data_IF_173657985004
#
_entry.id   IF_173657985004
#
_cell.length_a   1.000
_cell.length_b   1.000
_cell.length_c   1.000
_cell.angle_alpha   90.00
_cell.angle_beta   90.00
_cell.angle_gamma   90.00
#
_symmetry.space_group_name_H-M   'P 1'
#
loop_
_entity.id
_entity.type
_entity.pdbx_description
1 polymer ?
#
# COMPACT_ATOMS: atom_id res chain seq x y z
N UNK A 1 -28.01 11.81 -15.25
CA UNK A 1 -27.41 10.33 -16.60
C UNK A 1 -26.33 9.86 -16.30
N UNK A 2 -26.41 8.49 -15.58
CA UNK A 2 -25.03 7.42 -15.85
C UNK A 2 -24.43 7.76 -17.00
N UNK A 3 -23.28 8.45 -17.31
CA UNK A 3 -22.61 7.84 -18.27
C UNK A 3 -22.71 6.54 -18.72
N UNK A 4 -22.70 5.95 -19.68
CA UNK A 4 -23.01 4.51 -20.47
C UNK A 4 -21.31 4.24 -19.96
N UNK A 5 -21.54 3.01 -19.98
CA UNK A 5 -20.22 2.36 -19.77
C UNK A 5 -19.24 2.40 -21.07
N UNK A 6 -18.58 2.38 -21.73
CA UNK A 6 -17.60 2.24 -22.91
C UNK A 6 -17.22 1.14 -23.19
N UNK A 7 -17.54 0.65 -23.61
CA UNK A 7 -17.36 -1.22 -24.35
C UNK A 7 -16.05 -1.74 -23.51
N UNK A 8 -14.77 -1.28 -23.60
CA UNK A 8 -13.35 -1.46 -22.71
C UNK A 8 -13.85 -1.71 -21.47
N UNK A 9 -14.72 -0.81 -20.48
CA UNK A 9 -15.03 -1.42 -19.46
C UNK A 9 -16.39 -2.44 -18.82
N UNK A 10 -16.72 -2.72 -19.92
CA UNK A 10 -18.08 -3.89 -19.46
C UNK A 10 -17.04 -4.79 -20.06
N UNK A 11 -16.17 -4.82 -20.42
CA UNK A 11 -14.93 -5.40 -21.03
C UNK A 11 -14.26 -6.29 -19.79
N UNK A 12 -13.79 -5.40 -18.99
CA UNK A 12 -12.70 -5.65 -18.10
C UNK A 12 -13.47 -6.65 -16.86
N UNK A 13 -14.84 -5.84 -16.28
CA UNK A 13 -15.81 -6.83 -15.36
C UNK A 13 -15.98 -7.82 -16.26
N UNK A 14 -16.46 -8.16 -16.67
CA UNK A 14 -16.17 -9.87 -17.96
C UNK A 14 -15.16 -10.75 -17.77
N UNK A 15 -14.25 -10.14 -17.79
CA UNK A 15 -12.41 -10.41 -18.01
C UNK A 15 -12.67 -11.09 -16.66
N UNK A 16 -12.82 -10.32 -15.61
CA UNK A 16 -12.65 -10.59 -14.16
C UNK A 16 -13.71 -11.68 -13.86
N UNK A 17 -14.82 -11.46 -14.52
CA UNK A 17 -15.86 -12.59 -13.96
C UNK A 17 -15.14 -13.79 -14.31
N UNK A 18 -14.89 -13.71 -15.82
CA UNK A 18 -14.29 -14.84 -16.36
C UNK A 18 -13.26 -15.49 -15.62
N UNK A 19 -12.16 -15.02 -14.69
CA UNK A 19 -11.13 -15.61 -13.92
C UNK A 19 -11.36 -16.31 -12.99
N UNK A 20 -12.49 -15.66 -12.16
CA UNK A 20 -13.28 -15.65 -10.99
C UNK A 20 -14.02 -17.23 -11.21
N UNK A 21 -14.82 -17.55 -12.32
CA UNK A 21 -15.60 -18.38 -12.36
C UNK A 21 -14.46 -20.09 -12.78
N UNK A 22 -13.56 -19.15 -13.69
CA UNK A 22 -12.69 -20.42 -14.36
C UNK A 22 -12.20 -21.20 -12.86
N UNK A 23 -11.99 -20.68 -11.79
CA UNK A 23 -12.08 -21.72 -10.35
C UNK A 23 -13.02 -21.41 -9.50
N UNK A 24 -14.18 -21.91 -10.60
CA UNK A 24 -15.14 -21.82 -9.32
C UNK A 24 -15.93 -22.90 -8.14
N UNK A 25 -15.51 -24.53 -8.60
CA UNK A 25 -15.25 -24.80 -7.70
C UNK A 25 -14.13 -24.91 -6.36
N UNK A 26 -13.46 -24.16 -6.30
CA UNK A 26 -12.48 -23.83 -5.34
C UNK A 26 -12.70 -22.30 -4.85
N UNK A 27 -13.62 -22.23 -4.69
CA UNK A 27 -13.81 -20.60 -4.26
C UNK A 27 -15.00 -20.50 -2.63
N UNK A 28 -14.15 -19.83 -1.89
CA UNK A 28 -15.30 -19.88 -0.39
C UNK A 28 -16.24 -19.08 -0.95
N UNK A 29 -17.17 -18.92 0.34
CA UNK A 29 -18.69 -18.32 0.26
C UNK A 29 -18.10 -16.71 0.69
N UNK A 30 -16.81 -16.47 0.92
CA UNK A 30 -16.33 -15.00 1.41
C UNK A 30 -16.06 -14.56 0.01
N UNK A 31 -15.07 -15.35 -0.73
CA UNK A 31 -14.87 -14.85 -2.58
C UNK A 31 -16.13 -14.72 -2.70
N UNK A 32 -17.35 -15.27 -2.89
CA UNK A 32 -18.73 -14.87 -3.70
C UNK A 32 -19.57 -13.91 -2.98
N UNK A 33 -19.38 -13.55 -1.76
CA UNK A 33 -20.01 -12.22 -1.32
C UNK A 33 -19.44 -11.55 -1.99
N UNK A 34 -17.93 -11.22 -1.42
CA UNK A 34 -16.97 -9.82 -2.13
C UNK A 34 -17.13 -9.78 -3.87
N UNK A 35 -17.28 -10.97 -4.36
CA UNK A 35 -17.91 -10.18 -5.93
C UNK A 35 -19.24 -10.34 -6.09
N UNK A 36 -20.34 -10.47 -5.53
CA UNK A 36 -21.77 -9.75 -5.51
C UNK A 36 -21.35 -8.51 -4.89
N UNK A 37 -20.33 -7.77 -3.80
CA UNK A 37 -20.32 -6.43 -3.56
C UNK A 37 -19.91 -5.82 -5.06
N UNK A 38 -18.43 -6.50 -5.38
CA UNK A 38 -17.94 -5.85 -6.74
C UNK A 38 -19.18 -5.28 -7.46
N UNK A 39 -19.88 -6.39 -8.23
CA UNK A 39 -20.81 -6.56 -8.66
C UNK A 39 -21.85 -5.14 -8.51
N UNK A 40 -22.23 -5.13 -7.63
CA UNK A 40 -23.19 -4.20 -6.81
C UNK A 40 -22.27 -2.92 -6.95
N UNK A 41 -21.55 -2.20 -6.69
CA UNK A 41 -20.73 -0.78 -6.66
C UNK A 41 -20.37 -0.81 -7.99
N UNK A 42 -19.99 -1.76 -9.30
CA UNK A 42 -19.90 -1.83 -10.51
C UNK A 42 -18.27 -1.25 -10.67
N UNK A 43 -18.20 -0.59 -11.93
CA UNK A 43 -16.55 -0.09 -12.08
C UNK A 43 -17.31 1.48 -12.01
N UNK A 44 -15.98 1.95 -11.28
CA UNK A 44 -15.91 3.07 -10.96
C UNK A 44 -15.68 3.84 -12.36
N UNK A 45 -15.77 5.35 -12.49
CA UNK A 45 -15.47 6.34 -13.05
C UNK A 45 -15.44 7.66 -12.42
N UNK A 46 -14.73 8.34 -13.90
CA UNK A 46 -13.78 9.99 -13.32
C UNK A 46 -14.98 10.48 -12.36
N UNK A 47 -16.45 10.57 -12.83
CA UNK A 47 -17.59 11.11 -12.50
C UNK A 47 -17.75 10.83 -10.93
N UNK A 48 -17.36 9.70 -10.40
CA UNK A 48 -17.28 9.45 -8.82
C UNK A 48 -16.48 10.09 -8.22
N UNK A 49 -16.43 10.78 -7.30
CA UNK A 49 -15.75 11.89 -6.26
C UNK A 49 -14.59 11.01 -5.97
N UNK A 50 -14.17 10.11 -5.55
CA UNK A 50 -12.97 9.01 -5.40
C UNK A 50 -12.41 8.70 -6.24
N UNK A 51 -12.77 8.62 -7.22
CA UNK A 51 -12.27 8.40 -8.74
C UNK A 51 -11.45 9.80 -9.54
N UNK A 52 -12.00 10.53 -9.93
CA UNK A 52 -11.59 11.92 -10.56
C UNK A 52 -10.00 12.03 -11.30
N UNK A 53 -9.39 11.66 -10.19
CA UNK A 53 -7.97 12.02 -10.73
C UNK A 53 -6.99 10.45 -10.93
N UNK A 54 -7.63 9.70 -10.67
CA UNK A 54 -7.11 8.49 -11.07
C UNK A 54 -7.69 7.46 -12.09
N UNK A 55 -7.11 7.90 -13.26
CA UNK A 55 -7.64 7.13 -14.41
C UNK A 55 -7.40 5.88 -14.61
N UNK A 56 -8.49 5.09 -14.93
CA UNK A 56 -8.74 3.25 -14.74
C UNK A 56 -8.65 3.15 -16.59
N UNK A 57 -8.57 4.12 -17.45
CA UNK A 57 -8.89 3.39 -18.99
C UNK A 57 -7.98 2.93 -19.42
N UNK A 58 -6.92 2.96 -18.87
CA UNK A 58 -5.82 2.11 -19.50
C UNK A 58 -5.96 0.46 -19.24
N UNK A 59 -6.31 0.59 -17.51
CA UNK A 59 -6.54 -0.41 -17.20
C UNK A 59 -7.40 -1.73 -17.47
N UNK A 60 -8.66 -0.56 -17.85
CA UNK A 60 -10.04 -1.76 -17.99
C UNK A 60 -9.65 -1.58 -19.72
N UNK A 61 -8.71 -1.37 -20.67
CA UNK A 61 -8.61 -1.99 -22.23
C UNK A 61 -7.69 -2.96 -21.86
N UNK A 62 -7.49 -3.64 -20.90
CA UNK A 62 -6.37 -4.95 -21.38
C UNK A 62 -7.10 -5.99 -21.52
N UNK A 63 -6.06 -7.29 -21.66
CA UNK A 63 -7.31 -8.54 -21.67
C UNK A 63 -6.69 -9.53 -20.45
N UNK A 64 -7.00 -9.33 -19.27
CA UNK A 64 -6.56 -10.14 -17.91
C UNK A 64 -6.57 -11.58 -18.09
N UNK A 65 -5.24 -12.35 -17.75
CA UNK A 65 -5.35 -13.98 -17.78
C UNK A 65 -4.56 -13.88 -16.29
N UNK A 66 -4.94 -14.82 -15.66
CA UNK A 66 -3.96 -15.83 -14.36
C UNK A 66 -2.78 -16.11 -14.99
N UNK A 67 -1.73 -15.79 -14.63
CA UNK A 67 -0.17 -16.15 -14.51
C UNK A 67 -0.01 -17.44 -14.75
N UNK A 68 0.86 -18.02 -15.89
CA UNK A 68 1.01 -19.41 -15.48
C UNK A 68 1.90 -19.52 -14.79
N UNK A 69 2.61 -21.09 -13.92
CA UNK A 69 3.79 -21.04 -13.05
C UNK A 69 4.72 -21.06 -13.55
N UNK A 70 5.37 -19.65 -13.05
CA UNK A 70 6.86 -18.92 -13.40
C UNK A 70 7.49 -19.57 -12.71
N UNK A 71 8.63 -19.83 -13.31
CA UNK A 71 9.75 -20.15 -12.74
C UNK A 71 10.63 -18.81 -12.27
N UNK A 72 10.47 -19.09 -10.81
CA UNK A 72 11.24 -18.33 -10.05
C UNK A 72 12.29 -19.13 -9.06
N UNK A 73 13.80 -19.03 -9.25
CA UNK A 73 14.09 -19.87 -8.39
C UNK A 73 15.38 -19.34 -7.78
N UNK A 74 16.30 -20.11 -6.02
CA UNK A 74 16.69 -19.24 -5.11
C UNK A 74 17.63 -18.10 -5.70
N UNK A 75 18.21 -18.23 -6.52
CA UNK A 75 19.01 -17.56 -7.23
C UNK A 75 18.69 -15.58 -7.55
N UNK A 76 17.30 -16.16 -8.26
CA UNK A 76 16.41 -15.00 -8.44
C UNK A 76 16.08 -14.27 -7.40
N UNK A 77 15.61 -15.21 -6.10
CA UNK A 77 15.50 -14.42 -5.16
C UNK A 77 16.31 -13.81 -4.21
N UNK A 78 17.76 -14.68 -4.48
CA UNK A 78 18.77 -13.77 -3.84
C UNK A 78 18.96 -12.01 -4.74
N UNK A 79 18.85 -11.72 -5.46
CA UNK A 79 19.09 -10.47 -6.37
C UNK A 79 18.04 -9.85 -6.09
N UNK A 80 16.69 -10.35 -6.09
CA UNK A 80 15.67 -9.54 -6.10
C UNK A 80 15.43 -9.21 -4.36
N UNK A 81 15.70 -9.85 -3.38
CA UNK A 81 15.30 -9.85 -1.75
C UNK A 81 15.98 -9.11 -1.60
N UNK A 82 15.65 -8.26 -0.42
CA UNK A 82 16.08 -6.88 0.52
C UNK A 82 17.33 -8.18 1.53
N UNK A 83 18.89 -7.93 1.91
CA UNK A 83 19.22 -8.38 2.36
C UNK A 83 19.29 -8.07 4.04
N UNK A 84 18.18 -8.56 4.50
CA UNK A 84 17.81 -7.76 5.90
C UNK A 84 17.36 -9.80 6.86
N UNK A 85 17.98 -9.73 8.09
CA UNK A 85 17.80 -10.53 8.94
C UNK A 85 16.29 -10.59 9.30
N UNK A 86 15.54 -11.62 8.17
CA UNK A 86 14.04 -11.68 8.60
C UNK A 86 13.77 -13.26 8.35
N UNK A 87 12.45 -13.19 9.06
CA UNK A 87 11.56 -14.47 8.92
C UNK A 87 10.50 -14.12 7.15
N UNK A 88 11.50 -14.86 6.40
CA UNK A 88 10.69 -14.67 4.82
C UNK A 88 10.49 -15.94 4.18
N UNK A 89 8.72 -15.00 4.09
CA UNK A 89 7.48 -15.88 3.48
C UNK A 89 7.84 -14.85 1.74
N UNK A 90 8.11 -16.17 0.62
CA UNK A 90 8.00 -15.61 -0.86
C UNK A 90 6.21 -16.63 -1.46
N UNK A 91 6.03 -14.72 -1.99
CA UNK A 91 5.10 -15.45 -2.72
C UNK A 91 5.06 -15.23 -4.51
N UNK A 92 4.95 -15.90 -5.03
CA UNK A 92 4.82 -15.62 -7.04
C UNK A 92 3.69 -15.65 -7.17
N UNK A 93 3.19 -14.65 -7.94
CA UNK A 93 1.90 -14.62 -9.34
C UNK A 93 0.88 -15.25 -8.01
N UNK A 94 0.52 -14.45 -6.88
CA UNK A 94 -0.36 -14.82 -5.98
C UNK A 94 -0.73 -16.00 -5.21
N UNK A 95 0.28 -17.00 -4.81
CA UNK A 95 0.55 -18.30 -4.22
C UNK A 95 2.21 -18.18 -3.25
N UNK A 96 1.58 -18.94 -2.26
CA UNK A 96 2.79 -18.44 -1.19
C UNK A 96 3.56 -19.92 -2.19
N UNK A 97 5.04 -19.60 -1.47
CA UNK A 97 5.57 -20.68 -2.40
C UNK A 97 7.04 -20.91 -1.33
N UNK A 98 6.60 -22.11 -0.63
CA UNK A 98 7.10 -23.08 0.33
C UNK A 98 8.51 -23.63 0.34
N UNK A 99 8.70 -23.90 -0.62
CA UNK A 99 10.34 -23.77 -1.17
C UNK A 99 11.35 -23.33 -1.12
N UNK A 100 11.09 -22.07 -1.83
CA UNK A 100 11.85 -20.76 -1.60
C UNK A 100 11.65 -19.71 -0.15
N UNK A 101 11.01 -20.67 0.68
CA UNK A 101 10.33 -19.66 2.11
C UNK A 101 11.10 -20.64 3.19
N UNK A 102 11.43 -19.42 3.76
CA UNK A 102 12.14 -20.05 5.53
C UNK A 102 10.92 -21.14 5.89
N UNK A 103 11.64 -21.88 6.80
CA UNK A 103 11.20 -23.46 7.05
C UNK A 103 10.71 -23.10 8.68
N UNK A 104 11.32 -21.82 9.48
CA UNK A 104 11.37 -21.67 10.53
C UNK A 104 10.91 -20.15 10.86
N UNK A 105 10.06 -20.14 11.63
CA UNK A 105 9.12 -18.83 11.59
C UNK A 105 9.16 -18.15 12.92
N UNK A 106 10.00 -18.33 13.79
CA UNK A 106 10.37 -17.43 14.65
C UNK A 106 9.60 -17.33 15.96
N UNK A 107 8.52 -17.61 16.19
CA UNK A 107 7.43 -16.95 16.73
C UNK A 107 6.64 -17.03 16.26
N UNK A 108 6.26 -16.27 15.22
CA UNK A 108 5.15 -16.29 13.91
C UNK A 108 4.59 -17.40 13.80
N UNK A 109 2.91 -17.64 13.81
CA UNK A 109 2.24 -18.51 13.48
C UNK A 109 1.93 -18.27 12.33
N UNK A 110 2.34 -19.15 11.13
CA UNK A 110 1.61 -18.86 9.53
C UNK A 110 0.52 -19.96 9.01
N UNK A 111 -0.40 -19.96 8.84
CA UNK A 111 -1.15 -20.82 8.16
C UNK A 111 -1.61 -20.15 6.93
N UNK A 112 -1.36 -21.07 5.85
CA UNK A 112 -1.71 -20.79 4.63
C UNK A 112 -2.93 -22.00 3.91
N UNK A 113 -4.41 -20.94 3.82
CA UNK A 113 -5.17 -21.44 3.42
C UNK A 113 -5.61 -21.31 2.03
N UNK A 114 -6.02 -22.25 1.72
CA UNK A 114 -6.96 -22.24 0.29
C UNK A 114 -8.32 -21.34 0.07
N UNK A 115 -8.27 -21.02 -1.40
CA UNK A 115 -9.39 -20.18 -0.97
C UNK A 115 -11.03 -20.42 -0.72
N UNK A 116 -11.08 -21.91 -0.84
CA UNK A 116 -12.51 -22.49 -0.66
C UNK A 116 -12.30 -22.49 0.92
N UNK A 117 -11.28 -22.86 1.57
CA UNK A 117 -11.23 -23.28 3.00
C UNK A 117 -11.09 -22.25 4.08
N UNK A 118 -11.08 -21.05 3.40
CA UNK A 118 -10.85 -19.46 3.98
C UNK A 118 -11.51 -19.51 5.25
N UNK A 119 -11.43 -18.84 6.57
CA UNK A 119 -12.36 -18.59 7.70
C UNK A 119 -12.88 -17.29 6.90
N UNK A 120 -13.91 -16.66 7.87
CA UNK A 120 -14.20 -15.22 7.83
C UNK A 120 -13.43 -14.45 8.81
N UNK A 121 -12.95 -13.29 7.82
CA UNK A 121 -12.08 -12.19 8.48
C UNK A 121 -12.93 -10.95 8.89
N UNK A 122 -12.51 -10.39 9.61
CA UNK A 122 -13.34 -8.69 9.98
C UNK A 122 -13.70 -8.31 8.79
N UNK A 123 -14.92 -7.93 8.98
CA UNK A 123 -15.14 -7.13 8.08
C UNK A 123 -14.55 -5.78 7.51
N UNK A 124 -14.46 -5.26 6.04
CA UNK A 124 -13.88 -4.65 5.63
C UNK A 124 -13.84 -3.20 6.91
N UNK A 125 -13.19 -2.21 6.57
CA UNK A 125 -13.53 -1.07 7.35
C UNK A 125 -14.04 -0.11 6.68
N UNK A 126 -13.37 0.04 5.39
CA UNK A 126 -14.21 1.02 4.15
C UNK A 126 -14.06 0.12 3.11
N UNK A 127 -15.36 -0.39 2.61
CA UNK A 127 -15.31 -1.49 1.26
C UNK A 127 -15.65 -0.51 0.20
N UNK A 128 -14.65 -1.15 -1.06
CA UNK A 128 -14.33 -0.09 -2.32
C UNK A 128 -14.32 -2.03 -3.07
N UNK A 129 -13.99 -0.80 -4.37
CA UNK A 129 -14.06 -2.09 -5.86
C UNK A 129 -13.44 -2.82 -5.36
N UNK A 130 -11.97 -2.27 -5.47
CA UNK A 130 -10.42 -3.09 -5.73
C UNK A 130 -9.92 -3.88 -4.98
N UNK A 131 -10.71 -3.75 -2.67
CA UNK A 131 -10.81 -4.57 -2.21
C UNK A 131 -11.35 -5.96 -2.17
N UNK A 132 -12.98 -5.64 -2.86
CA UNK A 132 -13.48 -6.50 -3.09
C UNK A 132 -13.18 -7.60 -4.50
N UNK A 133 -12.70 -6.86 -5.48
CA UNK A 133 -11.77 -7.62 -6.33
C UNK A 133 -10.49 -8.51 -5.93
N UNK A 134 -9.42 -7.82 -4.96
CA UNK A 134 -8.67 -8.62 -4.13
C UNK A 134 -8.99 -10.40 -3.70
N UNK A 135 -10.34 -9.51 -2.66
CA UNK A 135 -10.84 -10.44 -1.85
C UNK A 135 -11.32 -11.67 -2.71
N UNK A 136 -12.17 -11.47 -4.05
CA UNK A 136 -12.66 -12.37 -4.64
C UNK A 136 -11.79 -13.39 -5.64
N UNK A 137 -10.55 -12.98 -5.86
CA UNK A 137 -10.11 -13.28 -6.96
C UNK A 137 -8.48 -13.51 -6.44
N UNK A 138 -8.10 -13.73 -5.12
CA UNK A 138 -7.08 -14.08 -4.03
C UNK A 138 -7.19 -15.60 -3.91
N UNK A 139 -6.39 -16.57 -4.63
CA UNK A 139 -6.08 -17.99 -4.36
C UNK A 139 -6.07 -18.17 -3.21
N UNK A 140 -4.96 -17.98 -2.20
CA UNK A 140 -4.31 -18.31 -1.15
C UNK A 140 -4.99 -16.55 0.24
N UNK A 141 -4.80 -17.70 1.41
CA UNK A 141 -5.41 -16.36 2.35
C UNK A 141 -3.92 -16.98 3.46
N UNK A 142 -3.30 -15.95 3.59
CA UNK A 142 -2.26 -15.88 4.64
C UNK A 142 -2.63 -15.73 6.00
N UNK A 143 -2.68 -16.50 7.16
CA UNK A 143 -2.84 -16.39 8.41
C UNK A 143 -1.66 -16.29 9.32
N UNK A 144 -1.27 -15.04 9.65
CA UNK A 144 0.04 -14.65 10.68
C UNK A 144 -0.70 -14.11 12.04
N UNK A 145 -0.06 -14.96 12.86
CA UNK A 145 0.06 -14.91 14.07
C UNK A 145 1.02 -14.68 15.46
N UNK A 146 1.14 -13.43 16.12
CA UNK A 146 2.16 -13.32 17.24
C UNK A 146 1.55 -13.66 18.60
N UNK A 147 2.11 -14.70 19.07
CA UNK A 147 1.17 -15.08 20.43
C UNK A 147 1.40 -14.00 21.96
N UNK A 148 0.21 -13.96 22.31
CA UNK A 148 0.30 -13.39 23.55
C UNK A 148 1.48 -12.99 24.40
N UNK A 149 1.63 -11.82 24.73
CA UNK A 149 3.14 -11.24 25.38
C UNK A 149 4.13 -11.55 24.62
N UNK A 150 4.15 -12.53 23.28
CA UNK A 150 5.75 -12.06 22.35
C UNK A 150 6.37 -11.07 22.13
N UNK A 151 7.51 -11.03 21.89
CA UNK A 151 8.30 -10.05 21.07
C UNK A 151 8.74 -10.76 19.91
N UNK A 152 8.50 -10.89 18.68
CA UNK A 152 9.43 -11.65 18.01
C UNK A 152 10.72 -10.56 17.70
N UNK A 153 11.98 -11.24 17.43
CA UNK A 153 13.11 -11.03 17.20
C UNK A 153 13.55 -10.87 16.22
N UNK A 154 13.08 -10.94 15.03
CA UNK A 154 13.39 -10.80 13.33
C UNK A 154 11.47 -10.58 13.08
N UNK A 155 11.61 -9.47 11.84
CA UNK A 155 10.73 -8.86 11.16
C UNK A 155 10.28 -9.90 10.52
N UNK A 156 8.81 -10.26 10.10
CA UNK A 156 8.50 -11.02 9.42
C UNK A 156 8.51 -10.47 7.05
N UNK A 157 9.14 -10.70 6.78
CA UNK A 157 9.29 -11.03 5.32
C UNK A 157 8.93 -10.62 4.18
N UNK A 158 7.49 -10.17 3.72
CA UNK A 158 6.66 -10.84 2.97
C UNK A 158 7.55 -10.29 1.80
N UNK A 159 7.60 -11.30 0.62
CA UNK A 159 8.33 -10.59 -0.68
C UNK A 159 7.05 -11.36 -2.22
N UNK A 160 6.48 -10.33 -2.27
CA UNK A 160 6.00 -11.01 -3.22
C UNK A 160 5.86 -10.52 -5.03
N UNK A 161 5.96 -11.33 -5.51
CA UNK A 161 7.25 -11.37 -6.86
C UNK A 161 5.95 -11.56 -7.64
N UNK A 162 5.48 -10.67 -9.03
CA UNK A 162 4.78 -10.86 -10.27
C UNK A 162 4.77 -11.01 -11.27
N UNK A 163 4.64 -11.60 -12.21
CA UNK A 163 5.18 -11.77 -13.40
C UNK A 163 4.28 -11.42 -14.55
N UNK A 164 4.59 -10.78 -15.41
CA UNK A 164 3.87 -9.66 -16.62
C UNK A 164 3.73 -11.16 -17.75
N UNK A 165 2.98 -11.25 -18.55
CA UNK A 165 2.82 -12.16 -19.76
C UNK A 165 3.78 -11.24 -20.96
N UNK A 166 4.83 -12.29 -21.38
CA UNK A 166 5.56 -11.64 -23.12
C UNK A 166 4.52 -11.30 -24.04
N UNK A 167 3.47 -11.41 -24.15
CA UNK A 167 2.06 -11.16 -24.58
C UNK A 167 0.90 -10.13 -25.15
N UNK A 168 -0.13 -9.91 -25.64
CA UNK A 168 -0.50 -8.69 -25.23
C UNK A 168 -1.77 -8.86 -24.86
N UNK A 169 -1.86 -10.12 -23.76
CA UNK A 169 -2.16 -10.33 -22.30
C UNK A 169 -1.62 -9.81 -21.11
N UNK A 170 -2.15 -9.94 -20.32
CA UNK A 170 -1.77 -9.26 -19.04
C UNK A 170 -1.71 -9.92 -17.42
N UNK A 171 -1.01 -10.77 -17.29
CA UNK A 171 -0.96 -11.42 -15.92
C UNK A 171 -1.96 -10.16 -14.73
N UNK A 172 -2.81 -11.07 -14.17
CA UNK A 172 -3.51 -10.36 -12.94
C UNK A 172 -2.88 -11.69 -11.41
N UNK A 173 -2.47 -10.62 -10.48
CA UNK A 173 -1.90 -11.48 -9.26
C UNK A 173 -2.94 -10.82 -8.21
N UNK A 174 -3.43 -11.46 -6.92
CA UNK A 174 -4.11 -11.14 -5.83
C UNK A 174 -3.31 -11.82 -4.99
N UNK A 175 -2.90 -11.07 -3.52
CA UNK A 175 -2.40 -11.60 -2.63
C UNK A 175 -3.49 -11.10 -1.52
N UNK A 176 -3.02 -11.82 -0.47
CA UNK A 176 -4.38 -11.82 0.82
C UNK A 176 -3.13 -12.14 2.10
N UNK A 177 -3.60 -11.06 2.62
CA UNK A 177 -2.60 -11.64 4.09
C UNK A 177 -3.79 -11.19 5.41
N UNK A 178 -3.58 -11.74 6.82
CA UNK A 178 -4.30 -11.30 7.74
C UNK A 178 -3.22 -11.39 8.96
N UNK A 179 -2.56 -10.31 9.52
CA UNK A 179 -1.96 -10.52 10.98
C UNK A 179 -3.07 -10.27 11.92
N UNK A 180 -2.83 -11.40 12.61
CA UNK A 180 -3.00 -11.37 14.12
C UNK A 180 -2.58 -11.09 15.00
N UNK A 181 -1.89 -9.80 15.67
CA UNK A 181 -0.77 -9.63 16.91
C UNK A 181 -1.93 -9.39 18.09
N UNK A 182 -1.52 -10.96 18.61
CA UNK A 182 -2.13 -10.73 20.21
C UNK A 182 -1.70 -9.72 21.32
N UNK A 183 -2.45 -9.66 22.27
CA UNK A 183 -2.41 -8.87 23.45
C UNK A 183 -0.54 -8.66 23.90
N UNK A 184 -0.88 -7.65 23.78
CA UNK A 184 1.10 -7.37 24.47
C UNK A 184 2.07 -8.12 24.09
N UNK A 185 1.82 -8.23 22.41
CA UNK A 185 2.77 -9.15 21.45
C UNK A 185 3.22 -7.68 20.67
N UNK A 186 4.63 -8.43 20.28
CA UNK A 186 4.82 -7.27 19.79
C UNK A 186 5.85 -7.65 18.42
N UNK A 187 5.46 -7.19 17.19
CA UNK A 187 6.00 -7.35 16.03
C UNK A 187 6.04 -6.64 14.61
N UNK A 188 7.07 -6.69 13.74
CA UNK A 188 6.97 -6.04 12.84
C UNK A 188 6.89 -6.70 11.86
N UNK A 189 6.54 -6.46 10.73
CA UNK A 189 6.01 -7.20 9.51
C UNK A 189 6.14 -5.48 8.08
N UNK A 190 6.87 -6.42 6.77
CA UNK A 190 7.64 -5.36 5.89
C UNK A 190 6.75 -6.59 4.31
N UNK A 191 5.78 -5.80 3.93
CA UNK A 191 5.09 -5.92 2.46
C UNK A 191 5.95 -5.59 1.55
N UNK A 192 6.85 -6.52 0.69
CA UNK A 192 7.68 -5.82 -0.61
C UNK A 192 7.34 -6.17 -1.77
N UNK A 193 6.64 -5.63 -2.49
CA UNK A 193 5.42 -6.10 -4.05
C UNK A 193 7.54 -5.82 -5.08
N UNK A 194 7.23 -6.31 -6.00
CA UNK A 194 8.77 -6.53 -7.01
C UNK A 194 8.07 -7.00 -8.32
N UNK A 195 8.41 -6.31 -9.54
CA UNK A 195 8.53 -7.44 -10.82
C UNK A 195 9.20 -8.43 -11.12
N UNK A 196 9.06 -9.30 -11.38
CA UNK A 196 10.01 -10.74 -12.04
C UNK A 196 10.95 -10.11 -13.14
N UNK A 197 10.23 -9.20 -14.09
CA UNK A 197 10.71 -8.58 -14.89
C UNK A 197 10.33 -7.79 -15.93
N UNK A 198 10.58 -6.98 -16.54
CA UNK A 198 9.85 -5.76 -17.34
C UNK A 198 8.39 -5.61 -17.89
N UNK A 199 8.06 -7.16 -18.16
CA UNK A 199 6.71 -7.14 -18.87
C UNK A 199 5.23 -6.69 -17.84
N UNK A 200 4.81 -6.26 -18.10
CA UNK A 200 3.79 -5.77 -17.43
C UNK A 200 2.55 -6.26 -16.98
N UNK A 201 2.41 -6.11 -16.00
CA UNK A 201 1.36 -6.89 -15.01
C UNK A 201 0.48 -6.34 -14.18
N UNK A 202 -0.90 -6.81 -13.54
CA UNK A 202 -2.01 -6.23 -12.39
C UNK A 202 -1.45 -6.84 -11.32
N UNK A 203 -1.10 -6.33 -10.47
CA UNK A 203 -0.90 -6.47 -8.76
C UNK A 203 -2.34 -5.77 -7.97
N UNK A 204 -2.93 -6.49 -7.19
CA UNK A 204 -3.83 -6.44 -6.21
C UNK A 204 -3.56 -6.86 -4.81
N UNK A 205 -3.47 -6.18 -4.10
CA UNK A 205 -3.27 -6.82 -2.83
C UNK A 205 -4.03 -6.70 -1.14
N UNK A 206 -4.02 -7.23 -0.13
CA UNK A 206 -4.82 -6.96 0.75
C UNK A 206 -4.49 -7.61 2.03
N UNK A 207 -3.65 -6.28 2.99
CA UNK A 207 -3.02 -6.99 4.09
C UNK A 207 -4.35 -6.29 4.80
N UNK A 208 -4.91 -7.81 5.90
CA UNK A 208 -5.30 -7.10 7.43
C UNK A 208 -4.81 -7.43 8.63
N UNK A 209 -4.63 -6.09 9.75
CA UNK A 209 -3.67 -6.55 10.95
C UNK A 209 -4.98 -5.91 11.81
N UNK A 210 -5.53 -7.17 13.01
CA UNK A 210 -5.87 -6.77 13.72
C UNK A 210 -4.88 -7.18 15.23
N UNK A 211 -4.61 -5.80 15.97
CA UNK A 211 -3.41 -5.51 17.07
C UNK A 211 -4.40 -5.23 17.99
N UNK A 212 -4.44 -6.58 19.25
CA UNK A 212 -4.63 -6.75 20.24
C UNK A 212 -3.96 -5.68 21.06
N UNK A 213 -5.22 -5.57 22.37
CA UNK A 213 -4.58 -4.53 23.71
C UNK A 213 -3.07 -4.38 24.25
N UNK A 214 -2.47 -3.34 24.64
CA UNK A 214 -1.42 -3.15 24.74
C UNK A 214 -0.29 -3.21 23.81
N UNK A 215 -0.45 -4.58 22.49
CA UNK A 215 0.42 -5.09 21.77
C UNK A 215 0.86 -3.82 20.86
N UNK A 216 1.88 -4.21 20.05
CA UNK A 216 2.82 -2.85 18.99
C UNK A 216 3.23 -3.79 17.78
N UNK A 217 2.88 -2.65 16.90
CA UNK A 217 3.08 -3.10 15.27
C UNK A 217 3.96 -2.32 14.41
N UNK A 218 4.98 -2.53 13.78
CA UNK A 218 5.60 -1.97 12.86
C UNK A 218 5.42 -2.44 11.84
N UNK A 219 4.45 -1.69 10.74
CA UNK A 219 4.33 -2.20 9.54
C UNK A 219 5.31 -1.24 8.76
N UNK A 220 5.33 -1.84 7.28
CA UNK A 220 6.31 -1.18 6.63
C UNK A 220 6.29 -2.08 4.92
N UNK A 221 5.77 -0.62 4.11
CA UNK A 221 5.13 -1.67 2.60
C UNK A 221 6.23 -0.86 1.76
N UNK A 222 7.02 -1.41 1.37
CA UNK A 222 7.69 -1.28 -0.16
C UNK A 222 7.01 -1.73 -1.64
N UNK A 223 6.34 -0.49 -2.41
CA UNK A 223 5.90 -1.09 -3.79
C UNK A 223 6.78 -0.99 -4.56
N UNK A 224 7.91 -1.44 -4.99
CA UNK A 224 8.55 -1.37 -6.20
C UNK A 224 8.76 -2.18 -7.23
N UNK A 225 7.47 -2.28 -7.66
CA UNK A 225 6.93 -2.77 -8.65
C UNK A 225 7.46 -2.07 -10.35
N UNK A 226 7.93 -2.68 -11.54
CA UNK A 226 8.12 -2.14 -12.91
C UNK A 226 7.43 -0.81 -13.24
N UNK A 227 7.77 -0.19 -14.30
CA UNK A 227 7.45 0.84 -14.78
C UNK A 227 6.02 0.90 -15.53
N UNK A 228 5.04 0.92 -15.91
CA UNK A 228 4.28 0.18 -16.26
C UNK A 228 3.19 -0.68 -15.61
N UNK A 229 3.25 -1.38 -15.06
CA UNK A 229 2.96 -1.93 -14.28
C UNK A 229 1.61 -1.18 -13.49
N UNK A 230 0.70 -2.12 -13.03
CA UNK A 230 -0.54 -1.53 -12.33
C UNK A 230 -0.60 -2.22 -10.81
N UNK A 231 -1.06 -1.48 -9.64
CA UNK A 231 -0.65 -1.54 -8.43
C UNK A 231 -1.83 -1.75 -7.58
N UNK A 232 -2.92 -1.81 -6.87
CA UNK A 232 -3.85 -1.77 -6.21
C UNK A 232 -3.92 -2.68 -5.10
N UNK A 233 -3.83 -1.56 -3.90
CA UNK A 233 -4.09 -2.50 -2.56
C UNK A 233 -5.02 -1.95 -1.36
N UNK A 234 -5.01 -2.30 -0.36
CA UNK A 234 -6.46 -1.85 0.42
C UNK A 234 -5.62 -2.84 1.54
N UNK A 235 -5.10 -2.09 2.52
CA UNK A 235 -4.84 -2.54 4.00
C UNK A 235 -5.92 -2.04 5.24
N UNK A 236 -5.86 -3.11 5.99
CA UNK A 236 -7.20 -3.09 7.24
C UNK A 236 -6.16 -2.63 8.18
N UNK A 237 -6.38 -1.75 9.32
CA UNK A 237 -5.48 -2.13 10.65
C UNK A 237 -7.29 -1.79 11.80
N UNK A 238 -6.72 -2.87 12.72
CA UNK A 238 -7.77 -2.54 13.93
C UNK A 238 -6.94 -2.60 14.85
N UNK A 239 -7.60 -1.78 16.13
CA UNK A 239 -6.49 -1.36 17.24
C UNK A 239 -7.54 -1.49 18.39
N UNK A 240 -6.73 -2.21 19.80
CA UNK A 240 -7.69 -2.57 21.03
C UNK A 240 -7.01 -1.58 21.36
N UNK A 241 -6.93 -1.44 22.71
CA UNK A 241 -6.71 -0.42 23.88
C UNK A 241 -4.93 -0.08 24.04
N UNK A 242 -4.26 1.03 24.68
CA UNK A 242 -3.05 0.69 24.79
C UNK A 242 -1.87 -0.20 24.00
N UNK A 243 -2.64 0.37 22.43
CA UNK A 243 -2.14 -0.34 21.76
C UNK A 243 -1.34 0.68 20.91
N UNK A 244 -0.37 -0.07 20.37
CA UNK A 244 1.31 1.38 19.32
C UNK A 244 1.08 0.62 17.68
N UNK A 245 0.80 1.42 16.62
CA UNK A 245 0.62 0.92 15.52
C UNK A 245 1.59 2.20 14.68
N UNK A 246 2.40 1.40 14.02
CA UNK A 246 3.36 2.70 12.87
C UNK A 246 3.27 1.80 11.71
N UNK A 247 2.55 2.72 10.75
CA UNK A 247 2.74 2.11 9.37
C UNK A 247 3.36 2.94 8.48
N UNK A 248 4.02 2.78 7.69
CA UNK A 248 5.04 3.46 6.33
C UNK A 248 5.18 2.94 5.34
N UNK A 249 4.36 3.23 4.03
CA UNK A 249 4.31 2.65 2.83
C UNK A 249 4.84 3.68 1.81
N UNK A 250 6.24 3.47 1.45
CA UNK A 250 6.89 3.77 0.23
C UNK A 250 6.74 3.51 -1.03
N UNK A 251 5.55 4.38 -1.81
CA UNK A 251 5.11 3.97 -3.11
C UNK A 251 5.72 4.44 -4.11
N UNK A 252 7.19 3.50 -4.66
CA UNK A 252 7.93 4.05 -5.37
C UNK A 252 8.03 3.13 -6.51
N UNK A 253 6.82 2.87 -6.94
CA UNK A 253 6.80 1.42 -8.21
C UNK A 253 5.15 1.89 -8.78
N UNK A 254 4.67 0.99 -9.76
CA UNK A 254 4.16 0.95 -10.91
C UNK A 254 3.96 1.90 -11.70
N UNK A 255 2.80 1.97 -13.08
CA UNK A 255 2.73 3.41 -13.75
C UNK A 255 1.29 4.01 -13.32
N UNK A 256 0.70 2.90 -12.69
CA UNK A 256 -0.40 3.32 -11.90
C UNK A 256 -0.73 2.61 -10.61
N UNK A 257 -0.55 3.51 -9.87
CA UNK A 257 -0.91 3.00 -7.84
C UNK A 257 -1.53 3.45 -7.19
N UNK A 258 -2.79 2.49 -6.57
CA UNK A 258 -3.98 3.08 -5.61
C UNK A 258 -3.64 2.43 -4.72
N UNK A 259 -3.08 3.24 -3.20
CA UNK A 259 -3.23 2.44 -2.59
C UNK A 259 -3.97 2.83 -0.94
N UNK A 260 -4.66 2.56 -0.34
CA UNK A 260 -5.58 2.51 0.93
C UNK A 260 -5.01 2.11 2.31
N UNK A 261 -4.82 2.62 3.08
CA UNK A 261 -4.79 2.21 4.40
C UNK A 261 -6.36 2.45 5.35
N UNK A 262 -6.80 1.89 6.04
CA UNK A 262 -8.05 1.56 6.51
C UNK A 262 -7.81 1.83 7.87
N UNK A 263 -8.12 2.33 9.17
CA UNK A 263 -7.73 2.03 10.37
C UNK A 263 -9.08 2.72 11.42
N UNK A 264 -8.79 1.74 12.05
CA UNK A 264 -10.51 1.97 13.36
C UNK A 264 -9.26 1.73 14.80
N UNK A 265 -9.29 2.67 15.56
CA UNK A 265 -9.04 2.94 16.99
C UNK A 265 -10.37 2.41 17.87
N UNK A 266 -10.03 0.86 18.18
CA UNK A 266 -11.47 0.44 18.64
C UNK A 266 -11.32 0.38 20.66
N UNK A 267 -10.04 0.95 20.67
CA UNK A 267 -9.73 0.81 22.42
C UNK A 267 -9.15 2.49 22.63
N UNK A 268 -9.52 2.32 23.87
CA UNK A 268 -8.56 4.04 24.10
C UNK A 268 -7.32 3.79 24.32
N UNK A 269 -6.55 4.70 24.23
CA UNK A 269 -4.93 5.14 25.03
C UNK A 269 -4.23 5.07 23.76
N UNK A 270 -4.83 4.48 22.25
CA UNK A 270 -3.99 3.95 21.53
C UNK A 270 -3.48 5.06 20.51
N UNK A 271 -2.22 4.69 20.37
CA UNK A 271 -1.37 5.85 19.09
C UNK A 271 -1.13 5.14 17.90
N UNK A 272 -1.11 6.17 16.83
CA UNK A 272 -1.63 5.62 15.35
C UNK A 272 -0.39 6.51 14.67
N UNK A 273 0.57 6.05 14.01
CA UNK A 273 1.44 6.62 12.87
C UNK A 273 0.88 5.91 11.49
N UNK A 274 0.61 6.77 10.76
CA UNK A 274 0.63 6.34 9.20
C UNK A 274 1.51 6.67 8.47
N UNK A 275 2.28 6.96 7.67
CA UNK A 275 2.79 7.52 6.63
C UNK A 275 2.81 7.03 5.31
N UNK A 276 3.47 7.93 4.27
CA UNK A 276 3.30 7.84 2.89
C UNK A 276 4.52 8.27 2.34
N UNK A 277 5.46 8.15 1.70
CA UNK A 277 6.22 8.81 0.74
C UNK A 277 6.09 7.95 -0.67
N UNK A 278 5.30 9.00 -1.48
CA UNK A 278 4.70 8.57 -3.54
C UNK A 278 5.47 9.85 -4.10
N UNK A 279 6.45 9.05 -5.04
CA UNK A 279 7.18 9.88 -5.79
C UNK A 279 7.32 9.37 -7.87
N UNK A 280 5.76 9.74 -8.25
CA UNK A 280 5.89 9.87 -9.82
C UNK A 280 6.77 10.20 -10.60
N UNK A 281 7.06 9.89 -11.44
CA UNK A 281 8.10 10.17 -12.40
C UNK A 281 7.61 10.19 -13.92
N UNK A 282 7.45 10.79 -14.83
CA UNK A 282 7.16 10.64 -16.09
C UNK A 282 5.66 10.81 -16.31
N UNK A 283 5.05 9.70 -16.62
CA UNK A 283 3.57 9.72 -16.97
C UNK A 283 2.70 8.72 -15.93
N UNK A 284 3.49 8.49 -14.50
CA UNK A 284 2.94 7.60 -13.34
C UNK A 284 1.75 8.51 -13.15
N UNK A 285 0.83 7.51 -12.18
CA UNK A 285 -0.19 8.09 -11.14
C UNK A 285 0.25 7.28 -9.88
N UNK A 286 0.23 8.07 -8.82
CA UNK A 286 0.46 7.70 -7.45
C UNK A 286 -1.12 8.13 -6.87
N UNK A 287 -1.91 7.21 -6.29
CA UNK A 287 -2.57 7.32 -5.21
C UNK A 287 -2.88 7.12 -3.72
N UNK A 288 -2.14 7.60 -2.73
CA UNK A 288 -1.88 7.66 -1.26
C UNK A 288 -3.69 8.15 -1.10
N UNK A 289 -4.20 6.86 0.03
CA UNK A 289 -5.39 7.07 0.77
C UNK A 289 -5.10 6.78 2.05
N UNK A 290 -6.11 7.25 3.21
CA UNK A 290 -6.20 6.89 4.41
C UNK A 290 -7.58 6.90 4.80
N UNK A 291 -8.14 6.33 5.67
CA UNK A 291 -9.40 6.68 5.99
C UNK A 291 -9.31 6.08 7.54
N UNK A 292 -9.22 6.73 8.18
CA UNK A 292 -9.30 6.75 10.18
C UNK A 292 -10.52 7.08 10.95
N UNK A 293 -10.84 6.05 11.52
CA UNK A 293 -12.07 6.25 12.45
C UNK A 293 -11.43 5.89 13.99
N UNK A 294 -11.39 7.48 14.73
CA UNK A 294 -11.37 7.36 16.13
C UNK A 294 -12.83 6.69 16.90
N UNK A 295 -12.66 5.58 16.87
CA UNK A 295 -14.39 5.39 17.56
C UNK A 295 -13.95 5.03 19.09
N UNK A 296 -12.75 5.23 19.86
CA UNK A 296 -12.53 5.34 21.49
C UNK A 296 -12.03 7.02 21.56
N UNK A 297 -12.06 7.15 22.55
CA UNK A 297 -11.31 8.48 23.07
C UNK A 297 -9.78 8.26 23.59
N UNK A 298 -9.17 9.36 23.96
CA UNK A 298 -7.78 8.98 24.97
C UNK A 298 -6.46 8.91 23.35
N UNK A 299 -7.51 8.82 21.80
CA UNK A 299 -6.30 8.01 21.40
C UNK A 299 -5.39 9.41 20.13
N UNK A 300 -3.70 8.84 20.51
CA UNK A 300 -3.32 9.99 19.39
C UNK A 300 -3.05 9.75 17.82
N UNK A 301 -3.16 9.97 17.22
CA UNK A 301 -3.09 9.93 15.71
C UNK A 301 -2.18 11.22 14.96
N UNK A 302 -0.95 10.61 14.51
CA UNK A 302 -0.13 11.34 13.48
C UNK A 302 0.19 10.67 12.20
N UNK A 303 -0.48 11.65 10.85
CA UNK A 303 -0.18 11.09 9.46
C UNK A 303 0.56 12.33 8.92
N UNK A 304 1.99 11.63 8.24
CA UNK A 304 2.57 12.53 6.94
C UNK A 304 3.06 12.16 5.78
N UNK A 305 2.33 12.49 5.14
CA UNK A 305 1.91 12.11 3.44
C UNK A 305 2.93 13.10 2.87
N UNK A 306 4.22 12.74 2.16
CA UNK A 306 4.81 13.69 1.39
C UNK A 306 4.99 13.08 -0.34
N UNK A 307 4.65 13.50 -1.04
CA UNK A 307 4.16 13.49 -2.37
C UNK A 307 5.81 14.55 -3.06
N UNK A 308 6.59 13.95 -3.87
CA UNK A 308 7.53 14.29 -4.87
C UNK A 308 7.52 14.26 -6.88
N UNK A 309 6.42 14.89 -6.83
CA UNK A 309 5.70 14.66 -8.37
C UNK A 309 6.68 15.15 -9.72
N UNK A 310 7.22 14.56 -10.62
CA UNK A 310 8.10 15.09 -11.82
C UNK A 310 7.32 14.79 -12.94
N UNK A 311 8.31 15.15 -14.01
CA UNK A 311 7.78 15.09 -15.36
C UNK A 311 6.48 15.62 -15.77
N UNK A 312 5.42 15.33 -16.17
CA UNK A 312 4.01 14.84 -16.62
C UNK A 312 3.05 14.00 -15.63
N UNK A 313 3.95 13.59 -14.37
CA UNK A 313 3.39 12.41 -13.38
C UNK A 313 2.21 13.41 -12.44
N UNK A 314 1.57 12.33 -11.87
CA UNK A 314 0.66 13.19 -10.95
C UNK A 314 0.37 12.36 -9.68
N UNK A 315 0.36 13.28 -8.61
CA UNK A 315 0.26 12.92 -7.54
C UNK A 315 -1.16 12.77 -7.08
N UNK A 316 -1.61 11.79 -5.94
CA UNK A 316 -3.29 11.46 -5.37
C UNK A 316 -3.24 11.34 -3.97
N UNK A 317 -3.21 12.64 -2.98
CA UNK A 317 -3.59 11.82 -1.87
C UNK A 317 -5.30 13.08 -1.52
N UNK A 318 -5.57 11.79 -0.53
CA UNK A 318 -7.11 11.76 0.10
C UNK A 318 -6.62 11.37 1.71
N UNK A 319 -7.14 11.70 2.33
CA UNK A 319 -7.43 11.58 3.75
C UNK A 319 -8.64 11.67 4.75
N UNK A 320 -9.35 10.82 5.58
CA UNK A 320 -10.23 11.56 6.31
C UNK A 320 -10.04 11.28 7.59
N UNK A 321 -9.87 11.91 8.72
CA UNK A 321 -10.27 10.96 9.73
C UNK A 321 -11.74 11.71 10.27
N UNK A 322 -12.25 10.62 10.76
CA UNK A 322 -13.73 10.50 11.51
C UNK A 322 -13.17 10.25 13.06
N UNK A 323 -14.20 11.16 14.18
CA UNK A 323 -14.25 11.39 15.07
C UNK A 323 -15.11 10.60 16.06
N UNK A 324 -15.77 9.93 16.48
CA UNK A 324 -17.08 9.52 16.75
C UNK A 324 -17.66 10.45 18.02
N UNK A 325 -18.73 10.61 18.37
CA UNK A 325 -19.35 11.32 19.23
C UNK A 325 -18.45 10.85 20.66
N UNK A 326 -18.29 9.76 21.23
CA UNK A 326 -17.88 9.77 22.20
C UNK A 326 -16.19 9.69 22.80
N UNK A 327 -15.36 9.81 21.35
CA UNK A 327 -14.50 10.03 21.41
C UNK A 327 -13.68 10.96 22.39
N UNK A 328 -13.96 11.32 23.55
CA UNK A 328 -13.50 12.69 23.65
C UNK A 328 -11.76 12.28 23.68
N UNK A 329 -11.33 13.61 24.44
CA UNK A 329 -9.49 13.60 23.88
C UNK A 329 -8.85 13.16 23.13
N UNK A 330 -9.76 13.10 21.76
CA UNK A 330 -8.95 12.75 20.60
C UNK A 330 -7.45 13.63 20.29
N UNK A 331 -6.64 13.13 19.99
CA UNK A 331 -5.26 13.57 19.04
C UNK A 331 -5.05 13.55 18.05
N UNK A 332 -6.09 14.12 16.97
CA UNK A 332 -5.43 13.82 15.48
C UNK A 332 -4.73 14.73 14.54
N UNK A 333 -3.76 14.84 13.94
CA UNK A 333 -3.02 15.66 12.95
C UNK A 333 -2.60 14.82 11.99
N UNK A 334 -2.95 15.27 10.48
CA UNK A 334 -2.77 14.97 9.52
C UNK A 334 -1.90 15.88 8.46
N UNK A 335 -0.48 15.71 7.86
CA UNK A 335 0.06 16.88 7.63
C UNK A 335 0.17 16.07 5.61
N UNK A 336 0.04 16.94 4.78
CA UNK A 336 0.24 16.21 3.38
C UNK A 336 1.38 17.71 2.91
N UNK A 337 2.44 17.00 2.42
CA UNK A 337 3.69 18.02 1.69
C UNK A 337 3.73 17.93 0.72
N UNK A 338 3.80 18.29 -0.74
CA UNK A 338 3.44 18.21 -1.49
C UNK A 338 4.75 18.61 -2.15
N UNK A 339 5.91 18.54 -3.04
CA UNK A 339 6.85 18.80 -4.02
C UNK A 339 6.70 18.38 -5.17
N UNK A 340 6.38 19.56 -6.05
CA UNK A 340 6.40 19.58 -7.37
C UNK A 340 7.95 20.13 -8.34
N UNK A 341 7.86 19.10 -8.99
CA UNK A 341 9.61 19.43 -9.59
C UNK A 341 9.37 19.46 -11.51
N UNK A 342 8.65 20.05 -11.78
CA UNK A 342 8.60 20.74 -13.04
C UNK A 342 7.19 21.45 -13.75
N UNK A 343 7.12 21.94 -14.82
CA UNK A 343 6.09 22.45 -15.13
C UNK A 343 4.43 22.16 -15.18
N UNK A 344 4.55 20.59 -15.31
CA UNK A 344 3.64 19.41 -16.14
C UNK A 344 3.25 18.05 -14.79
N UNK A 345 3.89 18.70 -13.66
CA UNK A 345 3.91 17.80 -12.75
C UNK A 345 2.60 18.34 -12.03
N UNK A 346 1.33 17.19 -11.57
CA UNK A 346 0.10 17.43 -10.85
C UNK A 346 0.26 16.98 -9.88
N UNK A 347 -0.80 17.91 -8.57
CA UNK A 347 -0.81 17.18 -7.44
C UNK A 347 -2.58 17.33 -6.76
N UNK A 348 -3.47 16.31 -6.45
CA UNK A 348 -4.26 16.71 -5.97
C UNK A 348 -4.43 16.09 -4.85
N UNK A 349 -4.51 17.15 -4.00
CA UNK A 349 -4.73 16.43 -2.43
C UNK A 349 -6.54 16.89 -1.72
N UNK A 350 -7.09 15.85 -0.71
CA UNK A 350 -8.05 15.99 -0.01
C UNK A 350 -8.19 15.70 1.12
N UNK A 351 -7.65 16.09 1.89
CA UNK A 351 -7.59 15.99 3.35
C UNK A 351 -9.03 16.46 3.68
N UNK A 352 -9.73 15.70 5.04
CA UNK A 352 -11.17 15.40 5.60
C UNK A 352 -10.94 15.11 6.69
N UNK A 353 -12.12 16.08 7.56
CA UNK A 353 -12.57 15.97 8.39
C UNK A 353 -13.79 15.88 9.50
N UNK A 354 -14.13 14.42 9.90
CA UNK A 354 -15.96 14.30 10.04
C UNK A 354 -15.77 14.31 11.69
N UNK A 355 -16.15 15.67 12.69
CA UNK A 355 -15.60 15.31 13.90
C UNK A 355 -16.65 15.50 14.42
N UNK A 356 -17.56 14.58 15.34
CA UNK A 356 -18.65 14.90 16.01
C UNK A 356 -18.47 14.62 17.50
N UNK A 357 -17.31 14.62 18.22
CA UNK A 357 -16.82 15.18 19.34
C UNK A 357 -16.40 16.28 19.38
N UNK A 358 -16.71 17.15 20.76
CA UNK A 358 -16.12 18.88 20.81
C UNK A 358 -15.23 18.64 21.70
N UNK A 359 -14.55 17.62 22.88
CA UNK A 359 -13.53 17.94 23.60
C UNK A 359 -12.12 16.98 22.80
N UNK A 360 -11.77 17.48 21.64
CA UNK A 360 -11.01 17.05 20.68
C UNK A 360 -9.68 18.12 20.44
N UNK A 361 -8.43 17.26 19.16
CA UNK A 361 -7.59 18.41 19.12
C UNK A 361 -7.18 17.95 17.52
N UNK A 362 -8.19 18.00 16.49
CA UNK A 362 -7.76 17.50 15.68
C UNK A 362 -7.63 19.11 14.28
N UNK A 363 -6.84 18.33 13.78
CA UNK A 363 -6.31 19.20 12.50
C UNK A 363 -5.69 18.42 11.10
N UNK A 364 -5.85 19.43 10.36
CA UNK A 364 -5.26 19.09 9.24
C UNK A 364 -4.73 20.13 8.37
N UNK A 365 -3.09 19.37 7.45
CA UNK A 365 -2.59 20.93 6.90
C UNK A 365 -2.05 19.97 5.10
N UNK A 366 -1.93 20.81 4.58
CA UNK A 366 -1.60 20.56 3.35
C UNK A 366 -0.55 21.85 2.49
N UNK A 367 0.45 21.28 1.61
CA UNK A 367 1.39 22.75 1.63
C UNK A 367 1.18 21.83 0.25
N UNK A 368 1.56 22.68 -0.96
CA UNK A 368 2.11 22.33 -2.02
C UNK A 368 2.87 24.08 -2.71
N UNK A 369 4.23 22.88 -2.82
CA UNK A 369 5.51 23.67 -3.18
C UNK A 369 6.25 23.64 -4.73
N UNK A 370 7.12 24.40 -4.83
CA UNK A 370 8.05 23.73 -5.95
C UNK A 370 9.52 24.51 -4.59
N UNK A 371 10.94 23.87 -5.63
CA UNK A 371 11.78 24.14 -5.13
C UNK A 371 12.61 24.82 -4.89
N UNK A 372 13.04 25.35 -3.91
CA UNK A 372 12.85 27.12 -3.76
C UNK A 372 14.14 27.25 -4.61
N UNK A 373 14.15 28.23 -5.13
CA UNK A 373 15.04 28.72 -6.56
C UNK A 373 16.27 29.25 -5.26
N UNK A 374 16.23 29.88 -4.63
CA UNK A 374 17.23 30.66 -3.57
C UNK A 374 18.08 29.31 -2.97
N UNK A 375 17.46 28.14 -2.54
CA UNK A 375 18.23 27.03 -2.44
C UNK A 375 19.29 26.36 -3.07
N UNK A 376 18.59 26.61 -4.03
CA UNK A 376 19.10 25.72 -5.70
C UNK A 376 20.28 27.39 -5.95
N UNK A 377 20.24 28.06 -5.49
CA UNK A 377 21.24 29.51 -5.70
C UNK A 377 22.27 28.96 -5.09
N UNK A 378 21.95 29.24 -3.90
CA UNK A 378 22.72 28.84 -2.99
C UNK A 378 23.74 27.47 -3.03
N UNK A 379 23.38 26.53 -2.80
CA UNK A 379 24.05 24.94 -3.27
C UNK A 379 25.07 25.47 -4.51
N UNK A 380 24.60 25.55 -5.94
CA UNK A 380 25.31 25.96 -6.91
C UNK A 380 26.19 27.15 -6.76
N UNK A 381 26.29 27.91 -6.09
CA UNK A 381 27.18 28.76 -5.87
C UNK A 381 28.44 28.33 -4.86
N UNK A 382 28.05 27.16 -4.61
CA UNK A 382 29.16 26.32 -3.91
C UNK A 382 29.89 25.37 -4.59
N UNK A 383 29.23 25.52 -5.89
CA UNK A 383 30.42 24.56 -6.92
C UNK A 383 29.75 23.43 -7.23
N UNK A 384 28.47 22.96 -6.36
CA UNK A 384 27.03 21.86 -6.76
C UNK A 384 26.61 22.15 -7.94
N UNK A 385 26.58 20.82 -8.66
CA UNK A 385 25.91 21.19 -9.95
C UNK A 385 23.89 20.96 -9.90
N UNK A 386 23.52 21.25 -10.87
CA UNK A 386 21.94 21.15 -10.71
C UNK A 386 21.22 20.48 -10.43
N UNK A 387 22.21 19.18 -10.74
CA UNK A 387 21.20 17.39 -10.33
C UNK A 387 21.71 17.07 -8.66
N UNK A 388 22.70 17.44 -8.43
CA UNK A 388 23.50 17.28 -6.69
C UNK A 388 22.52 17.98 -6.36
N UNK A 389 22.42 19.33 -6.55
CA UNK A 389 21.84 20.18 -5.55
C UNK A 389 20.16 20.09 -5.52
N UNK A 390 19.31 19.62 -6.76
CA UNK A 390 17.91 18.95 -6.54
C UNK A 390 17.79 17.82 -5.74
N UNK A 391 18.74 16.62 -5.61
CA UNK A 391 18.86 15.43 -4.96
C UNK A 391 19.02 15.95 -3.92
N UNK A 392 20.09 16.75 -3.41
CA UNK A 392 20.13 17.28 -1.80
C UNK A 392 18.80 17.41 -1.10
N UNK A 393 18.44 18.67 -2.07
CA UNK A 393 17.09 19.23 -1.45
C UNK A 393 15.95 18.19 -0.95
N UNK A 394 15.79 17.66 -2.67
CA UNK A 394 14.95 15.92 -2.18
C UNK A 394 15.28 15.16 -1.35
N UNK A 395 16.29 14.74 -0.64
CA UNK A 395 16.79 14.04 0.65
C UNK A 395 16.19 14.62 1.59
N UNK A 396 16.64 15.74 1.92
CA UNK A 396 16.34 16.71 3.09
C UNK A 396 14.83 16.74 3.07
N UNK A 397 13.86 16.86 2.24
CA UNK A 397 12.26 16.52 2.11
C UNK A 397 11.95 15.15 2.42
N UNK A 398 12.40 14.00 2.03
CA UNK A 398 12.30 12.78 1.79
C UNK A 398 12.58 12.22 3.31
N UNK A 399 13.69 12.86 3.86
CA UNK A 399 14.31 12.63 5.46
C UNK A 399 13.53 12.01 6.24
N UNK A 400 12.76 13.35 6.86
CA UNK A 400 11.43 12.91 8.03
C UNK A 400 11.05 11.23 8.12
N UNK A 401 10.73 10.83 6.53
CA UNK A 401 9.99 9.78 6.64
C UNK A 401 11.00 8.55 6.49
N UNK A 402 11.98 8.78 6.09
CA UNK A 402 13.41 7.77 5.65
C UNK A 402 14.33 7.74 7.20
N UNK A 403 14.02 8.35 7.88
CA UNK A 403 14.60 8.45 9.30
C UNK A 403 14.17 7.94 10.26
N UNK A 404 12.91 7.80 9.92
CA UNK A 404 11.80 6.86 10.79
C UNK A 404 12.04 5.49 9.98
N UNK A 405 12.43 5.07 9.31
CA UNK A 405 13.01 3.85 9.35
C UNK A 405 14.19 3.37 10.29
N UNK A 406 14.11 2.42 11.13
CA UNK A 406 15.25 2.29 12.08
C UNK A 406 16.13 1.30 11.73
N UNK A 407 15.54 0.31 11.04
CA UNK A 407 16.44 -0.40 9.98
C UNK A 407 17.41 0.05 8.82
N UNK A 408 18.48 -0.10 9.12
CA UNK A 408 19.21 0.56 8.64
C UNK A 408 19.47 -0.07 6.86
N UNK A 409 19.30 -1.53 6.38
CA UNK A 409 19.54 -1.84 5.65
C UNK A 409 17.76 -1.66 5.00
N UNK A 410 16.76 -1.56 5.23
CA UNK A 410 15.56 -1.08 4.86
C UNK A 410 15.56 0.30 4.53
N UNK A 411 16.16 1.23 5.14
CA UNK A 411 16.39 2.64 5.04
C UNK A 411 17.14 2.88 3.51
N UNK A 412 18.53 2.18 3.97
CA UNK A 412 19.42 2.03 2.54
C UNK A 412 18.47 1.62 1.23
N UNK A 413 17.95 0.39 1.31
CA UNK A 413 17.11 0.38 0.34
C UNK A 413 16.02 1.22 -0.01
N UNK A 414 15.59 1.97 0.97
CA UNK A 414 14.54 2.93 0.30
C UNK A 414 15.19 4.05 -0.36
N UNK A 415 16.24 4.71 0.35
CA UNK A 415 17.38 5.95 -0.42
C UNK A 415 17.86 5.38 -1.43
N UNK A 416 18.32 4.13 -1.94
CA UNK A 416 18.53 3.81 -3.28
C UNK A 416 17.57 3.86 -4.31
N UNK A 417 16.37 3.55 -3.82
CA UNK A 417 15.06 3.43 -4.62
C UNK A 417 14.68 5.04 -4.65
N UNK A 418 14.53 5.62 -3.92
CA UNK A 418 14.23 7.26 -4.56
C UNK A 418 15.68 7.34 -5.01
N UNK A 419 16.98 7.30 -4.80
CA UNK A 419 17.92 7.75 -6.10
C UNK A 419 17.57 6.95 -7.24
N UNK A 420 17.09 5.45 -7.79
CA UNK A 420 16.69 5.53 -9.32
C UNK A 420 15.91 5.71 -9.62
N UNK A 421 14.72 6.89 -9.13
CA UNK A 421 13.94 7.70 -9.58
C UNK A 421 14.49 8.95 -10.05
N UNK A 422 15.46 9.71 -10.19
CA UNK A 422 16.14 11.02 -10.19
C UNK A 422 16.56 10.22 -11.88
N UNK A 423 16.76 11.35 -12.97
CA UNK A 423 18.24 11.21 -13.54
C UNK A 423 19.32 11.16 -13.47
N UNK A 424 20.23 10.23 -13.91
CA UNK A 424 21.71 10.15 -13.24
C UNK A 424 21.76 9.05 -12.83
N UNK A 425 20.94 8.28 -11.82
CA UNK A 425 20.99 7.53 -10.93
C UNK A 425 22.03 7.06 -10.02
N UNK A 426 22.33 6.12 -9.28
CA UNK A 426 23.85 5.72 -9.09
C UNK A 426 24.37 4.91 -9.77
N UNK A 427 25.50 5.63 -9.88
CA UNK A 427 26.63 5.06 -10.70
C UNK A 427 27.37 3.95 -9.65
#
# INVERSE_FOLDING_TARGET
MAGLPTKSSDNALQQWHHLFESRGKSRSLQAQQHWQQLMRLGLPTRKQENWKYTPLESLFSQSFVLPENSRVTAQDIAQIALNIDAVRLIFIDGKFNAELSDQTFDGYGVQVSQAAERRAFDAPVQAEMFLHLTESLAEEAITLQVTRGSATQRPLYLLHISSGSGSEQMNTSHYRHHLQVEEGAEAQIIEHYVSLHDAVHFTGSRLTMAVGDNARLNHIKLAFENVGSYHFAHNDITSGRDANVISQSFLLGAGLTRHNTSAQLNGENTTLNINSLVLPIDKEVCDTRTYLEHNKGYCQSRQLHKTIVRDRARAVFNGMIKVAKHALKTDGQMTNNNLLLGRLAEVDTKPQLEIYADDVKCSHGATIGRIDDEQMFYLRSRGIDEESAQRMIIYAFAAELTEAIEDETLKTVVLQRIAQRFPGGIK
#
